data_IF_334352772511
#
_entry.id   IF_334352772511
#
_cell.length_a   1.000
_cell.length_b   1.000
_cell.length_c   1.000
_cell.angle_alpha   90.00
_cell.angle_beta   90.00
_cell.angle_gamma   90.00
#
_symmetry.space_group_name_H-M   'P 1'
#
loop_
_entity.id
_entity.type
_entity.pdbx_description
1 polymer ?
#
# COMPACT_ATOMS: atom_id res chain seq x y z
N UNK A 1 7.30 -11.58 -10.09
CA UNK A 1 6.67 -12.02 -8.73
C UNK A 1 5.67 -10.80 -8.11
N UNK A 2 4.52 -10.70 -7.77
CA UNK A 2 3.41 -9.72 -8.05
C UNK A 2 2.99 -10.02 -6.52
N UNK A 3 2.88 -8.76 -5.79
CA UNK A 3 2.03 -8.73 -4.24
C UNK A 3 0.54 -7.56 -4.71
N UNK A 4 0.31 -7.75 -3.22
CA UNK A 4 -0.84 -6.83 -2.57
C UNK A 4 -0.29 -6.44 -1.59
N UNK A 5 -0.58 -5.28 -1.28
CA UNK A 5 0.23 -4.31 -0.19
C UNK A 5 -0.66 -3.53 -0.14
N UNK A 6 -0.83 -3.20 1.75
CA UNK A 6 -1.08 -1.91 2.25
C UNK A 6 0.12 -1.11 2.76
N UNK A 7 -0.53 0.24 3.46
CA UNK A 7 0.50 0.95 3.96
C UNK A 7 0.42 0.49 5.72
N UNK A 8 1.89 0.37 6.53
CA UNK A 8 1.59 -0.20 7.45
C UNK A 8 0.89 1.06 8.80
N UNK A 9 0.13 0.27 9.81
CA UNK A 9 -0.69 1.31 10.82
C UNK A 9 -0.23 1.06 12.01
N UNK A 10 0.33 2.28 12.48
CA UNK A 10 -0.14 3.51 11.92
C UNK A 10 1.16 3.86 11.57
N UNK A 11 2.44 3.26 11.25
CA UNK A 11 3.54 3.58 11.34
C UNK A 11 3.70 4.49 9.77
N UNK A 12 3.54 3.85 8.43
CA UNK A 12 3.21 4.22 7.15
C UNK A 12 2.28 5.04 6.75
N UNK A 13 1.12 4.60 7.74
CA UNK A 13 -0.24 5.66 6.95
C UNK A 13 0.26 7.14 8.01
N UNK A 14 0.80 7.23 8.89
CA UNK A 14 1.69 8.61 9.50
C UNK A 14 2.52 9.25 8.84
N UNK A 15 3.33 8.26 8.28
CA UNK A 15 4.54 9.33 7.48
C UNK A 15 4.01 9.37 5.75
N UNK A 16 3.24 9.09 5.31
CA UNK A 16 2.21 9.34 4.01
C UNK A 16 1.99 10.36 4.39
N UNK A 17 1.15 10.52 5.17
CA UNK A 17 -0.22 11.57 5.39
C UNK A 17 -0.16 13.27 5.91
N UNK A 18 1.59 13.13 6.14
CA UNK A 18 2.34 14.35 6.85
C UNK A 18 3.52 14.96 5.99
N UNK A 19 3.37 13.91 4.79
CA UNK A 19 4.25 14.12 3.41
C UNK A 19 3.41 15.47 2.84
N UNK A 20 4.42 16.91 2.04
CA UNK A 20 3.64 17.82 1.24
C UNK A 20 4.44 17.60 0.09
N UNK A 21 5.72 16.86 -0.15
CA UNK A 21 6.09 16.90 -0.94
C UNK A 21 5.30 16.90 -2.61
N UNK A 22 6.11 16.80 -3.61
CA UNK A 22 5.50 16.46 -5.05
C UNK A 22 6.09 16.16 -6.08
N UNK A 23 5.56 14.92 -6.98
CA UNK A 23 6.42 13.92 -7.80
C UNK A 23 7.47 13.05 -7.27
N UNK A 24 8.53 12.00 -8.03
CA UNK A 24 8.89 11.30 -7.29
C UNK A 24 9.72 11.58 -6.54
N UNK A 25 10.01 11.28 -4.90
CA UNK A 25 10.86 11.43 -3.43
C UNK A 25 10.81 10.51 -2.88
N UNK A 26 11.54 10.78 -1.83
CA UNK A 26 12.68 9.30 -0.87
C UNK A 26 11.79 9.78 0.69
N UNK A 27 11.06 8.69 1.39
CA UNK A 27 10.46 9.16 2.30
C UNK A 27 11.43 8.47 3.79
N UNK A 28 11.41 9.13 4.77
CA UNK A 28 11.73 8.19 5.69
C UNK A 28 11.19 7.03 6.62
N UNK A 29 11.95 5.97 6.88
CA UNK A 29 11.28 4.92 7.65
C UNK A 29 10.60 5.73 8.78
N UNK A 30 9.46 4.91 9.09
CA UNK A 30 8.04 5.23 10.20
C UNK A 30 9.52 4.71 11.78
N UNK A 31 9.03 5.67 12.75
CA UNK A 31 10.17 5.88 13.74
C UNK A 31 9.95 4.63 14.39
N UNK A 32 8.53 3.36 14.51
CA UNK A 32 8.67 2.43 15.15
C UNK A 32 9.77 1.06 14.07
N UNK A 33 10.51 1.40 12.97
CA UNK A 33 11.30 0.92 12.55
C UNK A 33 10.49 -0.04 11.49
N UNK A 34 9.25 -0.19 11.51
CA UNK A 34 8.56 -1.09 10.36
C UNK A 34 8.42 -0.04 9.14
N UNK A 35 8.32 -1.27 8.08
CA UNK A 35 8.56 -0.62 6.41
C UNK A 35 7.09 0.29 6.10
N UNK A 36 7.20 1.17 5.23
CA UNK A 36 6.37 2.29 4.85
C UNK A 36 5.37 0.92 4.67
N UNK A 37 5.27 -0.06 3.45
CA UNK A 37 3.82 -1.03 3.30
C UNK A 37 4.19 -2.39 3.76
N UNK A 38 3.60 -3.22 3.28
CA UNK A 38 3.98 -4.60 3.59
C UNK A 38 2.68 -5.15 2.99
N UNK A 39 2.65 -6.57 3.41
CA UNK A 39 2.06 -7.39 2.51
C UNK A 39 1.21 -7.50 3.18
N UNK A 40 -0.17 -7.96 2.28
CA UNK A 40 -1.55 -8.03 3.05
C UNK A 40 -1.79 -9.52 3.67
N UNK A 41 -1.67 -9.24 4.78
CA UNK A 41 -2.24 -10.77 5.59
C UNK A 41 -3.89 -11.11 6.02
N UNK A 42 -4.62 -10.19 5.55
CA UNK A 42 -6.02 -10.16 5.73
C UNK A 42 -6.53 -10.06 3.93
N UNK A 43 -6.44 -10.47 2.88
CA UNK A 43 -6.61 -10.84 1.72
C UNK A 43 -7.04 -11.88 1.51
N UNK A 44 -8.03 -12.27 0.98
CA UNK A 44 -8.45 -13.65 -0.06
C UNK A 44 -8.14 -13.98 -1.32
N UNK A 45 -7.62 -14.57 -1.90
CA UNK A 45 -7.82 -14.86 -3.27
C UNK A 45 -8.30 -15.66 -3.51
N UNK A 46 -9.55 -15.45 -4.46
CA UNK A 46 -10.46 -16.75 -4.73
C UNK A 46 -10.13 -16.07 -6.97
N UNK A 47 -9.54 -17.80 -7.41
CA UNK A 47 -10.05 -17.25 -8.77
C UNK A 47 -10.67 -17.59 -9.76
N UNK A 48 -12.35 -18.14 -8.53
CA UNK A 48 -13.38 -18.37 -8.96
C UNK A 48 -14.06 -17.30 -9.14
N UNK A 49 -13.90 -16.30 -8.13
CA UNK A 49 -14.99 -15.40 -8.23
C UNK A 49 -15.29 -14.34 -10.00
N UNK A 50 -16.32 -14.31 -10.28
CA UNK A 50 -16.66 -13.49 -11.51
C UNK A 50 -16.37 -11.72 -11.21
N UNK A 51 -15.83 -11.63 -12.60
CA UNK A 51 -15.58 -9.76 -12.32
C UNK A 51 -15.63 -9.10 -13.12
N UNK A 52 -15.93 -7.63 -12.98
CA UNK A 52 -16.52 -6.86 -14.41
C UNK A 52 -15.33 -6.14 -14.83
N UNK A 53 -14.75 -5.86 -15.81
CA UNK A 53 -13.54 -4.86 -16.33
C UNK A 53 -14.37 -3.74 -16.90
N UNK A 54 -14.39 -2.28 -16.39
CA UNK A 54 -14.89 -1.29 -17.15
C UNK A 54 -14.00 -0.44 -17.49
N UNK A 55 -13.06 -0.45 -18.94
CA UNK A 55 -12.60 0.52 -19.32
C UNK A 55 -12.79 1.45 -19.64
N UNK A 56 -12.17 3.00 -19.29
CA UNK A 56 -12.75 3.91 -19.41
C UNK A 56 -11.13 5.15 -20.23
N UNK A 57 -10.53 4.31 -20.86
CA UNK A 57 -9.03 4.96 -21.19
C UNK A 57 -9.43 5.71 -22.46
#
# INVERSE_FOLDING_TARGET
KHGIFHLSDPGGITVIRQCRERGFHSHVAPSDGSSIYEHCSHVYMDPKLDFDVVDLR
#
